data_IF_477735539112
#
_entry.id   IF_477735539112
#
_cell.length_a   1.000
_cell.length_b   1.000
_cell.length_c   1.000
_cell.angle_alpha   90.00
_cell.angle_beta   90.00
_cell.angle_gamma   90.00
#
_symmetry.space_group_name_H-M   'P 1'
#
loop_
_entity.id
_entity.type
_entity.pdbx_description
1 polymer ?
#
# COMPACT_ATOMS: atom_id res chain seq x y z
N UNK A 1 3.72 14.77 -0.10
CA UNK A 1 3.67 15.15 -1.51
C UNK A 1 4.71 16.46 -1.65
N UNK A 2 4.76 17.25 -1.05
CA UNK A 2 5.72 18.25 -1.32
C UNK A 2 7.26 17.55 -0.77
N UNK A 3 7.54 16.47 -0.45
CA UNK A 3 9.13 16.08 0.01
C UNK A 3 9.03 15.00 -1.10
N UNK A 4 7.99 14.67 -1.83
CA UNK A 4 8.37 13.85 -2.77
C UNK A 4 8.13 14.83 -4.24
N UNK A 5 8.05 15.60 -4.59
CA UNK A 5 7.87 17.10 -5.50
C UNK A 5 9.61 17.30 -5.40
N UNK A 6 10.42 17.42 -4.34
CA UNK A 6 11.38 17.95 -4.34
C UNK A 6 12.38 16.87 -4.23
N UNK A 7 12.14 15.56 -3.63
CA UNK A 7 13.11 14.40 -4.57
C UNK A 7 13.18 14.34 -5.34
N UNK A 8 11.45 14.36 -6.44
CA UNK A 8 11.88 13.94 -8.11
C UNK A 8 12.22 15.20 -9.14
N UNK A 9 12.14 16.43 -8.28
CA UNK A 9 12.97 17.52 -9.51
C UNK A 9 11.02 18.18 -10.04
N UNK A 10 10.33 17.80 -9.67
CA UNK A 10 8.95 17.67 -10.43
C UNK A 10 8.29 19.14 -9.71
N UNK A 11 7.13 19.25 -10.09
CA UNK A 11 6.33 20.32 -9.92
C UNK A 11 4.86 20.27 -9.58
N UNK A 12 4.18 20.74 -9.10
CA UNK A 12 2.56 20.39 -9.23
C UNK A 12 2.17 20.17 -10.32
N UNK A 13 2.53 20.97 -11.25
CA UNK A 13 1.82 21.28 -13.00
C UNK A 13 2.12 19.96 -13.62
N UNK A 14 3.19 19.22 -13.22
CA UNK A 14 3.46 18.06 -13.53
C UNK A 14 2.29 16.96 -13.60
N UNK A 15 1.60 17.08 -12.42
CA UNK A 15 0.44 15.74 -11.87
C UNK A 15 -0.59 16.35 -12.51
N UNK A 16 -1.11 14.94 -13.22
CA UNK A 16 -1.97 14.89 -14.39
C UNK A 16 -3.43 14.24 -13.39
N UNK A 17 -2.91 13.63 -11.79
CA UNK A 17 -3.95 13.06 -11.26
C UNK A 17 -4.09 12.32 -10.19
N UNK A 18 -5.15 11.99 -9.23
CA UNK A 18 -4.67 11.91 -8.03
C UNK A 18 -5.39 10.64 -7.72
N UNK A 19 -4.64 9.40 -7.42
CA UNK A 19 -5.79 7.82 -6.74
C UNK A 19 -5.10 8.20 -5.04
N UNK A 20 -6.22 8.27 -4.49
CA UNK A 20 -5.86 7.91 -2.93
C UNK A 20 -6.92 6.59 -2.85
N UNK A 21 -5.87 5.95 -1.64
CA UNK A 21 -5.87 4.61 -1.22
C UNK A 21 -6.47 4.73 0.63
N UNK A 22 -7.62 5.03 0.63
CA UNK A 22 -8.04 5.27 2.50
C UNK A 22 -9.37 4.64 2.25
N UNK A 23 -9.41 3.92 4.21
CA UNK A 23 -10.33 3.70 4.67
C UNK A 23 -10.84 4.64 5.53
N UNK A 24 -10.24 5.76 5.87
CA UNK A 24 -11.03 6.69 6.65
C UNK A 24 -11.08 7.99 5.72
N UNK A 25 -11.69 8.24 5.09
CA UNK A 25 -11.58 9.36 4.28
C UNK A 25 -12.46 10.39 4.93
N UNK A 26 -12.05 11.68 4.84
CA UNK A 26 -12.76 13.01 5.40
C UNK A 26 -14.31 12.94 5.07
N UNK A 27 -14.80 12.76 4.12
CA UNK A 27 -16.09 12.47 4.02
C UNK A 27 -16.45 11.16 4.17
N UNK A 28 -17.27 10.65 4.20
CA UNK A 28 -18.21 9.23 4.39
C UNK A 28 -18.26 8.80 2.46
N UNK A 29 -18.53 9.86 1.62
CA UNK A 29 -18.97 9.40 0.72
C UNK A 29 -18.40 10.80 -0.72
N UNK A 30 -18.88 11.74 -0.47
CA UNK A 30 -18.22 12.91 -1.39
C UNK A 30 -18.13 14.19 -0.74
N UNK A 31 -17.05 14.85 -0.74
CA UNK A 31 -16.52 14.72 -1.90
C UNK A 31 -15.17 13.49 -1.47
N UNK A 32 -14.06 13.13 -2.52
CA UNK A 32 -13.57 12.21 -2.46
C UNK A 32 -12.40 12.86 -1.79
N UNK A 33 -11.26 12.09 -0.87
CA UNK A 33 -10.07 12.60 -0.47
C UNK A 33 -9.16 13.17 -1.69
N UNK A 34 -8.78 12.54 -2.73
CA UNK A 34 -8.67 13.21 -3.61
C UNK A 34 -9.03 13.99 -4.26
N UNK A 35 -10.45 14.52 -4.37
CA UNK A 35 -10.56 15.94 -4.54
C UNK A 35 -10.07 16.84 -3.91
N UNK A 36 -10.14 16.49 -2.39
CA UNK A 36 -9.78 17.53 -1.30
C UNK A 36 -8.04 17.51 -1.66
N UNK A 37 -7.68 17.25 -1.40
CA UNK A 37 -5.83 17.18 -2.13
C UNK A 37 -6.05 18.31 -3.71
N UNK A 38 -6.53 17.36 -4.54
CA UNK A 38 -6.68 17.91 -5.66
C UNK A 38 -7.02 19.65 -5.81
N UNK A 39 -7.99 20.14 -4.97
CA UNK A 39 -8.17 21.51 -4.66
C UNK A 39 -6.95 22.18 -4.11
N UNK A 40 -6.90 21.41 -3.14
CA UNK A 40 -5.53 22.02 -2.43
C UNK A 40 -4.27 22.29 -2.97
N UNK A 41 -3.95 21.44 -4.06
CA UNK A 41 -2.59 21.31 -4.60
C UNK A 41 -2.92 22.49 -6.11
N UNK A 42 -3.93 22.17 -6.51
CA UNK A 42 -4.48 22.54 -7.88
C UNK A 42 -4.37 21.69 -9.01
N UNK A 43 -4.45 20.84 -8.74
CA UNK A 43 -4.71 19.80 -9.91
C UNK A 43 -6.16 19.98 -10.32
N UNK A 44 -5.35 19.98 -11.50
CA UNK A 44 -7.69 19.82 -12.43
C UNK A 44 -7.82 18.25 -13.25
N UNK A 45 -7.11 16.80 -13.10
CA UNK A 45 -6.84 16.15 -13.77
C UNK A 45 -7.82 15.20 -12.66
N UNK A 46 -8.05 13.98 -13.55
CA UNK A 46 -8.43 12.54 -12.31
C UNK A 46 -8.44 12.91 -11.17
N UNK A 47 -9.42 12.60 -9.96
CA UNK A 47 -8.93 12.29 -8.74
C UNK A 47 -10.10 11.61 -8.32
N UNK A 48 -9.60 10.00 -7.46
CA UNK A 48 -10.67 9.08 -7.07
C UNK A 48 -10.15 8.77 -6.41
N UNK A 49 -10.92 7.94 -4.82
CA UNK A 49 -10.68 7.52 -3.92
C UNK A 49 -11.40 5.51 -3.68
N UNK A 50 -10.09 5.00 -3.48
CA UNK A 50 -9.77 3.36 -3.95
C UNK A 50 -9.76 2.75 -2.39
N UNK A 51 -11.14 2.29 -2.03
CA UNK A 51 -11.30 1.41 -0.92
C UNK A 51 -11.08 0.01 -1.02
N UNK A 52 -9.78 -0.22 -0.52
CA UNK A 52 -9.26 -1.95 -0.36
C UNK A 52 -8.88 -2.01 0.99
N UNK A 53 -9.09 -1.25 1.95
CA UNK A 53 -8.48 -1.50 3.29
C UNK A 53 -6.77 -1.29 3.26
N UNK A 54 -6.40 -2.49 3.99
CA UNK A 54 -4.67 -2.44 4.41
C UNK A 54 -4.23 -2.72 2.69
N UNK A 55 -4.38 -3.23 1.89
CA UNK A 55 -4.01 -3.48 0.18
C UNK A 55 -4.47 -2.67 -0.39
N UNK A 56 -5.27 -1.38 -0.05
CA UNK A 56 -5.45 -0.20 -0.70
C UNK A 56 -4.38 0.28 -1.37
N UNK A 57 -2.83 0.39 -1.11
CA UNK A 57 -2.29 1.00 -1.92
C UNK A 57 -1.45 0.28 -2.87
N UNK A 58 -1.92 -0.83 -2.87
CA UNK A 58 -1.56 -1.91 -4.12
C UNK A 58 -2.40 -1.23 -5.01
N UNK A 59 -4.01 -1.61 -4.65
CA UNK A 59 -5.09 -1.78 -5.64
C UNK A 59 -4.48 -0.04 -6.21
N UNK A 60 -4.37 0.83 -5.05
CA UNK A 60 -4.20 2.82 -6.41
C UNK A 60 -3.00 2.44 -7.62
N UNK A 61 -1.71 1.84 -6.61
CA UNK A 61 -1.11 1.77 -7.83
C UNK A 61 -1.43 0.89 -8.95
N UNK A 62 -2.40 0.32 -9.37
CA UNK A 62 -2.57 -0.14 -10.54
C UNK A 62 -3.73 0.24 -11.06
N UNK A 63 -4.77 0.57 -10.31
CA UNK A 63 -5.66 2.10 -11.07
C UNK A 63 -4.84 3.03 -11.49
N UNK A 64 -3.71 3.80 -10.79
CA UNK A 64 -2.89 4.69 -11.36
C UNK A 64 -2.15 4.02 -12.81
N UNK A 65 -1.12 2.85 -13.09
CA UNK A 65 -1.09 2.20 -13.54
C UNK A 65 -1.85 1.73 -15.08
N UNK A 66 -2.90 1.68 -14.99
CA UNK A 66 -4.39 1.21 -15.48
C UNK A 66 -4.23 2.35 -16.53
N UNK A 67 -4.70 4.00 -15.71
CA UNK A 67 -5.13 5.01 -16.19
C UNK A 67 -3.52 5.55 -17.19
N UNK A 68 -2.56 5.20 -16.89
CA UNK A 68 -1.50 6.04 -17.62
C UNK A 68 -1.26 5.10 -18.36
N UNK A 69 -1.63 3.72 -18.70
CA UNK A 69 -1.68 2.75 -20.08
C UNK A 69 -2.62 3.47 -20.88
N UNK A 70 -3.89 3.47 -20.55
CA UNK A 70 -4.80 4.10 -20.94
C UNK A 70 -4.68 5.01 -21.80
N UNK A 71 -4.11 6.09 -21.40
CA UNK A 71 -3.08 7.29 -21.74
C UNK A 71 -4.53 8.56 -20.66
N UNK A 72 -5.29 8.12 -19.69
CA UNK A 72 -5.61 8.70 -19.17
C UNK A 72 -4.90 10.19 -18.22
N UNK A 73 -4.23 9.43 -18.08
CA UNK A 73 -3.18 10.34 -17.04
C UNK A 73 -1.05 10.18 -17.62
N UNK A 74 -0.56 10.69 -17.87
CA UNK A 74 1.02 10.60 -17.55
C UNK A 74 1.54 10.25 -16.32
N UNK A 75 1.69 11.48 -15.81
CA UNK A 75 1.55 11.56 -14.22
C UNK A 75 0.90 11.34 -13.38
N UNK A 76 0.88 9.78 -12.34
CA UNK A 76 -0.11 9.99 -11.42
C UNK A 76 0.68 10.28 -9.79
N UNK A 77 -0.09 10.61 -9.41
CA UNK A 77 0.05 10.84 -7.69
C UNK A 77 -0.68 9.95 -7.04
N UNK A 78 -0.40 8.20 -6.79
CA UNK A 78 -0.94 7.29 -5.97
C UNK A 78 -0.27 7.90 -4.14
N UNK A 79 -1.58 7.75 -3.46
CA UNK A 79 -1.18 8.13 -2.32
C UNK A 79 -2.21 6.77 -1.37
N UNK A 80 -1.37 7.06 -0.07
CA UNK A 80 -1.90 5.88 1.79
C UNK A 80 -2.00 6.98 2.20
N UNK A 81 -3.51 6.84 2.76
CA UNK A 81 -3.61 7.94 3.53
C UNK A 81 -4.71 7.44 5.04
N UNK A 82 -4.18 7.43 5.80
CA UNK A 82 -5.39 6.85 6.99
C UNK A 82 -5.14 7.62 8.12
N UNK A 83 -6.13 7.84 8.62
CA UNK A 83 -6.39 8.17 10.26
C UNK A 83 -7.12 7.39 11.16
N UNK A 84 -6.62 6.11 11.28
CA UNK A 84 -7.03 4.87 12.23
C UNK A 84 -7.68 5.71 13.91
N UNK A 85 -7.06 6.41 14.29
CA UNK A 85 -6.88 6.36 15.46
C UNK A 85 -8.49 7.25 15.60
N UNK A 86 -9.45 7.66 14.89
CA UNK A 86 -10.82 8.04 14.69
C UNK A 86 -11.92 7.09 14.53
N UNK A 87 -11.60 5.79 14.26
CA UNK A 87 -11.97 4.64 14.16
C UNK A 87 -11.48 3.28 15.06
N UNK A 88 -10.54 4.01 15.68
CA UNK A 88 -10.48 2.78 16.81
C UNK A 88 -10.78 2.84 18.09
N UNK A 89 -11.69 1.23 18.53
CA UNK A 89 -11.62 1.60 20.24
C UNK A 89 -10.61 1.94 20.87
N UNK A 90 -10.83 2.98 21.58
CA UNK A 90 -9.63 2.91 22.64
C UNK A 90 -9.73 2.37 23.85
N UNK A 91 -10.90 1.34 24.81
CA UNK A 91 -11.01 1.02 25.26
C UNK A 91 -10.63 -0.66 24.96
N UNK A 92 -10.82 -0.95 24.00
CA UNK A 92 -10.32 -2.29 23.44
C UNK A 92 -8.86 -2.14 22.76
N UNK A 93 -8.40 -2.96 24.10
CA UNK A 93 -7.09 -3.06 24.08
C UNK A 93 -6.17 -4.58 23.06
N UNK A 94 -7.12 -4.94 22.01
CA UNK A 94 -6.98 -5.85 21.09
C UNK A 94 -6.49 -4.75 20.22
N UNK A 95 -7.29 -4.49 19.85
CA UNK A 95 -6.96 -2.75 18.30
C UNK A 95 -6.31 -1.94 18.68
N UNK A 96 -6.95 -1.04 19.87
CA UNK A 96 -6.38 0.23 20.22
C UNK A 96 -4.56 0.45 20.14
N UNK A 97 -3.90 -0.66 20.54
CA UNK A 97 -2.46 -0.88 20.33
C UNK A 97 -1.60 -1.00 19.19
N UNK A 98 -2.50 -1.44 17.69
CA UNK A 98 -2.07 -1.70 16.66
C UNK A 98 -1.99 -0.55 16.02
N UNK A 99 -3.50 0.15 16.17
CA UNK A 99 -3.35 0.84 14.52
C UNK A 99 -2.63 2.72 14.87
N UNK A 100 -2.03 2.94 14.09
CA UNK A 100 -1.47 4.72 13.72
C UNK A 100 -2.16 5.08 12.50
N UNK A 101 -2.01 6.26 12.33
CA UNK A 101 -2.14 7.28 11.53
C UNK A 101 -1.24 7.93 10.81
N UNK A 102 -1.15 7.90 9.69
CA UNK A 102 -0.32 8.23 8.71
C UNK A 102 -0.15 8.63 6.90
N UNK A 103 0.42 9.01 6.59
CA UNK A 103 -0.12 9.52 5.12
C UNK A 103 1.82 9.21 3.89
N UNK A 104 1.50 8.24 3.27
CA UNK A 104 2.90 8.57 2.40
C UNK A 104 2.24 8.72 0.85
N UNK A 105 3.04 8.89 -0.09
CA UNK A 105 2.63 8.59 -1.46
C UNK A 105 3.72 8.68 -2.39
N UNK A 106 3.70 7.92 -3.79
CA UNK A 106 4.33 7.70 -4.39
C UNK A 106 4.17 8.56 -6.27
N UNK A 107 5.10 9.04 -7.52
CA UNK A 107 4.64 9.22 -8.21
C UNK A 107 4.71 8.33 -9.15
N UNK A 108 3.99 7.57 -9.52
CA UNK A 108 3.92 6.98 -10.81
C UNK A 108 4.07 7.56 -12.24
N UNK A 109 5.15 7.61 -13.37
CA UNK A 109 4.93 8.15 -14.20
C UNK A 109 5.36 7.41 -15.68
N UNK A 110 4.45 7.63 -16.98
CA UNK A 110 5.09 6.90 -18.54
C UNK A 110 6.63 7.04 -18.58
N UNK A 111 7.24 6.39 -19.13
CA UNK A 111 8.37 6.45 -19.81
C UNK A 111 8.36 5.20 -20.88
N UNK A 112 9.02 5.89 -21.88
CA UNK A 112 9.25 4.88 -23.12
C UNK A 112 10.07 3.99 -23.09
N UNK A 113 11.01 3.66 -22.11
CA UNK A 113 11.69 2.61 -22.44
C UNK A 113 12.25 2.41 -20.80
N UNK A 114 12.21 0.69 -20.96
CA UNK A 114 12.72 0.12 -19.33
C UNK A 114 11.50 -0.24 -18.82
N UNK A 115 12.04 -0.93 -17.41
CA UNK A 115 10.78 -1.87 -16.54
C UNK A 115 10.29 -0.81 -15.35
N UNK A 116 9.08 -0.46 -15.48
CA UNK A 116 8.49 0.26 -14.18
C UNK A 116 8.04 -0.65 -12.85
N UNK A 117 6.79 -0.85 -13.04
CA UNK A 117 5.71 -2.12 -12.41
C UNK A 117 5.50 -2.85 -13.71
N UNK A 118 6.06 -4.11 -13.59
CA UNK A 118 6.31 -5.18 -14.08
C UNK A 118 5.01 -6.04 -14.22
N UNK A 119 4.68 -6.53 -12.83
CA UNK A 119 3.13 -6.81 -12.34
C UNK A 119 2.72 -7.07 -11.63
N UNK A 120 1.17 -7.24 -11.97
CA UNK A 120 0.61 -7.18 -10.30
C UNK A 120 -0.42 -8.63 -10.14
N UNK A 121 -0.75 -8.72 -9.03
CA UNK A 121 -1.74 -9.81 -8.87
C UNK A 121 -2.32 -9.51 -7.36
N UNK A 122 -3.53 -9.24 -7.77
CA UNK A 122 -4.98 -8.90 -6.72
C UNK A 122 -6.02 -10.04 -6.89
N UNK A 123 -6.52 -10.25 -5.22
CA UNK A 123 -6.92 -11.18 -4.84
C UNK A 123 -8.21 -10.61 -3.76
N UNK A 124 -9.36 -11.67 -3.80
CA UNK A 124 -10.25 -11.13 -2.49
C UNK A 124 -10.54 -12.43 -2.41
N UNK A 125 -11.02 -12.62 -1.05
CA UNK A 125 -11.31 -13.98 -0.48
C UNK A 125 -12.41 -13.05 0.54
N UNK A 126 -13.49 -12.76 -0.33
CA UNK A 126 -14.66 -12.40 0.31
C UNK A 126 -15.53 -13.07 1.36
N UNK A 127 -15.15 -14.35 1.66
CA UNK A 127 -15.91 -15.26 2.58
C UNK A 127 -15.10 -14.99 4.17
N UNK A 128 -14.32 -14.02 4.14
CA UNK A 128 -13.78 -13.54 5.64
C UNK A 128 -14.04 -11.91 5.16
N UNK A 129 -15.11 -11.56 4.79
CA UNK A 129 -15.70 -10.59 4.84
C UNK A 129 -15.79 -9.24 6.20
N UNK A 130 -16.14 -10.49 6.98
CA UNK A 130 -16.90 -9.68 8.24
C UNK A 130 -15.52 -9.75 9.72
N UNK A 131 -14.46 -10.80 9.29
CA UNK A 131 -12.94 -10.96 10.21
C UNK A 131 -12.42 -9.54 10.20
N UNK A 132 -12.45 -8.69 9.51
CA UNK A 132 -11.95 -7.15 10.35
C UNK A 132 -13.33 -5.89 9.35
N UNK A 133 -13.19 -5.64 10.49
CA UNK A 133 -14.74 -4.57 9.43
C UNK A 133 -14.55 -3.62 10.34
N UNK A 134 -15.08 -2.13 9.85
CA UNK A 134 -15.63 -0.96 10.54
C UNK A 134 -16.75 -0.89 10.71
N UNK A 135 -16.95 -1.26 12.14
CA UNK A 135 -18.78 -1.99 12.23
C UNK A 135 -19.52 -0.64 12.28
N UNK A 136 -20.51 -0.35 11.26
CA UNK A 136 -21.35 0.59 11.24
C UNK A 136 -22.11 1.40 12.28
N UNK A 137 -22.39 0.62 13.42
CA UNK A 137 -23.33 1.24 14.57
C UNK A 137 -22.23 1.69 15.50
N UNK A 138 -21.06 0.96 15.88
CA UNK A 138 -19.70 2.29 16.68
C UNK A 138 -19.11 2.45 15.80
N UNK A 139 -18.98 2.55 14.37
CA UNK A 139 -17.88 3.19 13.75
C UNK A 139 -16.30 2.41 14.45
N UNK A 140 -16.21 1.71 14.95
CA UNK A 140 -15.14 1.14 15.65
C UNK A 140 -14.46 0.10 14.36
N UNK A 141 -13.41 -0.46 14.38
CA UNK A 141 -12.48 -1.43 13.76
C UNK A 141 -12.68 -2.83 14.83
N UNK A 142 -13.19 -3.54 14.34
CA UNK A 142 -14.05 -5.07 14.70
C UNK A 142 -12.76 -5.79 14.11
N UNK A 143 -12.40 -7.03 15.01
CA UNK A 143 -11.12 -8.26 13.97
C UNK A 143 -11.41 -9.07 14.65
N UNK A 144 -11.61 -10.54 13.88
CA UNK A 144 -11.09 -11.48 14.62
C UNK A 144 -9.52 -11.82 14.22
N UNK A 145 -8.80 -11.20 15.24
CA UNK A 145 -6.91 -11.29 15.31
C UNK A 145 -6.44 -12.70 14.75
N UNK A 146 -7.59 -14.07 15.20
CA UNK A 146 -7.05 -15.49 14.91
C UNK A 146 -7.20 -15.68 13.16
N UNK A 147 -8.42 -15.70 12.62
CA UNK A 147 -8.67 -15.37 10.89
C UNK A 147 -8.27 -14.40 10.27
N UNK A 148 -7.52 -13.42 10.43
CA UNK A 148 -6.78 -12.55 9.68
C UNK A 148 -5.44 -12.77 10.18
N UNK A 149 -4.93 -13.28 11.49
CA UNK A 149 -3.40 -14.09 11.19
C UNK A 149 -3.07 -14.94 10.57
N UNK A 150 -3.95 -15.71 10.21
CA UNK A 150 -4.11 -17.26 9.81
C UNK A 150 -3.77 -16.69 7.62
N UNK A 151 -5.20 -15.66 7.22
CA UNK A 151 -5.42 -15.08 6.33
C UNK A 151 -4.02 -14.60 5.73
N UNK A 152 -3.28 -13.65 7.01
CA UNK A 152 -2.13 -12.83 6.62
C UNK A 152 -1.12 -14.01 5.84
N UNK A 153 -0.31 -15.08 6.61
CA UNK A 153 0.28 -15.67 6.60
C UNK A 153 0.21 -16.19 5.37
N UNK A 154 -0.74 -16.67 5.00
CA UNK A 154 -1.20 -17.56 3.91
C UNK A 154 -1.38 -16.54 2.30
N UNK A 155 -1.68 -15.39 2.61
CA UNK A 155 -1.54 -14.55 1.45
C UNK A 155 -0.53 -13.65 1.14
N UNK A 156 0.05 -13.64 1.95
CA UNK A 156 1.63 -12.95 1.70
C UNK A 156 2.21 -13.62 0.95
N UNK A 157 2.51 -15.23 1.51
CA UNK A 157 3.60 -16.59 1.04
C UNK A 157 2.93 -16.66 -0.40
N UNK A 158 1.27 -16.46 -0.70
CA UNK A 158 1.11 -16.92 -2.54
C UNK A 158 1.02 -15.99 -2.92
N UNK A 159 0.97 -14.38 -2.46
CA UNK A 159 1.63 -13.38 -3.29
C UNK A 159 2.75 -13.45 -3.77
N UNK A 160 3.95 -13.71 -3.08
CA UNK A 160 5.45 -13.72 -3.37
C UNK A 160 5.45 -15.08 -4.15
N UNK A 161 5.01 -15.85 -3.79
CA UNK A 161 5.16 -16.91 -5.16
C UNK A 161 4.48 -16.80 -6.20
N UNK A 162 3.37 -16.78 -6.53
CA UNK A 162 2.54 -16.22 -7.74
C UNK A 162 3.11 -15.59 -8.56
N UNK A 163 3.55 -14.16 -8.02
CA UNK A 163 4.54 -12.75 -8.49
C UNK A 163 5.91 -13.58 -8.86
N UNK A 164 6.86 -14.23 -8.49
CA UNK A 164 8.16 -15.06 -9.15
C UNK A 164 7.32 -15.53 -10.01
N UNK A 165 6.73 -16.41 -9.91
CA UNK A 165 6.61 -17.85 -10.72
C UNK A 165 6.41 -17.38 -11.73
N UNK A 166 5.17 -16.36 -12.13
CA UNK A 166 4.64 -15.75 -13.31
C UNK A 166 5.71 -14.69 -14.05
N UNK A 167 6.70 -14.44 -13.43
CA UNK A 167 7.85 -13.42 -13.93
C UNK A 167 9.26 -14.41 -14.15
N UNK A 168 9.34 -15.57 -13.64
CA UNK A 168 10.47 -17.07 -13.88
C UNK A 168 11.49 -16.00 -13.21
N UNK A 169 11.14 -15.25 -11.66
CA UNK A 169 12.07 -15.07 -11.05
C UNK A 169 12.16 -15.75 -9.52
N UNK A 170 13.12 -15.69 -9.19
CA UNK A 170 13.67 -16.39 -7.70
C UNK A 170 13.95 -14.93 -6.80
N UNK A 171 13.47 -16.03 -5.28
CA UNK A 171 14.04 -14.40 -3.99
C UNK A 171 15.36 -13.79 -4.31
N UNK A 172 16.01 -14.15 -4.85
CA UNK A 172 17.48 -13.69 -5.27
C UNK A 172 17.31 -12.51 -6.16
N UNK A 173 16.38 -12.71 -6.64
CA UNK A 173 16.47 -11.58 -8.00
C UNK A 173 15.78 -9.95 -7.04
N UNK A 174 15.03 -10.25 -6.05
CA UNK A 174 14.55 -9.15 -5.22
C UNK A 174 15.40 -8.34 -4.59
N UNK A 175 15.40 -7.78 -4.20
CA UNK A 175 15.99 -6.68 -3.39
C UNK A 175 15.56 -6.65 -2.11
N UNK A 176 14.25 -6.35 -2.39
CA UNK A 176 13.41 -6.52 -1.15
C UNK A 176 12.00 -6.25 -1.26
N UNK A 177 10.96 -7.35 -0.08
CA UNK A 177 10.22 -6.89 0.07
C UNK A 177 9.48 -6.28 0.79
N UNK A 178 8.71 -5.30 0.61
CA UNK A 178 8.09 -4.28 1.42
C UNK A 178 6.54 -4.79 1.63
N UNK A 179 6.10 -5.10 2.65
CA UNK A 179 4.65 -5.59 2.98
C UNK A 179 4.13 -4.65 4.06
N UNK A 180 2.83 -5.04 3.81
CA UNK A 180 1.90 -3.81 4.79
C UNK A 180 2.11 -4.47 5.69
N UNK A 181 2.59 -3.33 6.90
CA UNK A 181 3.13 -2.64 8.09
C UNK A 181 2.14 -3.46 9.16
N UNK A 182 1.12 -4.71 9.09
CA UNK A 182 0.63 -5.20 10.01
C UNK A 182 1.08 -5.45 11.53
N UNK A 183 1.78 -6.95 11.47
CA UNK A 183 2.50 -7.19 12.91
C UNK A 183 3.82 -7.94 12.22
N UNK A 184 4.78 -7.58 13.21
CA UNK A 184 6.12 -8.31 12.88
C UNK A 184 5.59 -9.74 13.19
N UNK A 185 4.55 -10.00 13.64
CA UNK A 185 5.55 -12.05 13.50
C UNK A 185 4.41 -12.03 12.89
N UNK A 186 3.50 -11.75 11.98
CA UNK A 186 2.51 -12.47 10.64
C UNK A 186 4.34 -12.52 9.73
N UNK A 187 5.19 -11.50 9.71
CA UNK A 187 6.03 -11.46 8.68
C UNK A 187 7.13 -11.69 8.88
N UNK A 188 7.39 -12.39 9.85
CA UNK A 188 8.47 -13.35 10.43
C UNK A 188 7.78 -14.62 10.42
N UNK A 189 6.92 -14.93 10.23
CA UNK A 189 5.63 -16.41 10.43
C UNK A 189 5.72 -16.81 8.91
N UNK A 190 5.54 -15.96 8.10
CA UNK A 190 5.77 -16.18 6.39
C UNK A 190 7.04 -16.07 6.10
N UNK A 191 8.55 -15.51 6.38
CA UNK A 191 9.37 -15.47 6.25
C UNK A 191 9.84 -17.07 6.28
N UNK A 192 9.82 -17.56 7.66
CA UNK A 192 10.16 -19.05 7.96
C UNK A 192 9.48 -19.71 7.24
N UNK A 193 8.13 -19.58 6.81
CA UNK A 193 7.43 -20.43 5.74
C UNK A 193 8.05 -20.65 4.73
N UNK A 194 8.25 -19.43 4.24
CA UNK A 194 9.14 -19.57 2.24
C UNK A 194 10.42 -20.08 2.72
N UNK A 195 11.12 -19.72 3.74
CA UNK A 195 12.47 -19.86 3.77
C UNK A 195 13.37 -18.84 3.32
N UNK A 196 12.75 -17.80 3.15
CA UNK A 196 13.22 -16.46 3.04
C UNK A 196 13.83 -15.78 4.13
N UNK A 197 14.91 -15.12 4.26
CA UNK A 197 15.56 -14.28 5.59
C UNK A 197 14.75 -12.86 5.21
N UNK A 198 14.48 -13.29 6.73
CA UNK A 198 13.38 -12.02 7.35
C UNK A 198 14.67 -10.74 7.05
N UNK A 199 15.02 -10.28 7.26
CA UNK A 199 16.18 -9.44 6.33
C UNK A 199 15.92 -9.22 4.93
N UNK A 200 15.32 -9.77 4.46
CA UNK A 200 14.81 -9.25 2.65
C UNK A 200 13.29 -8.25 3.03
N UNK A 201 12.55 -8.82 4.04
CA UNK A 201 11.96 -7.74 4.70
C UNK A 201 11.53 -6.69 5.18
N UNK A 202 11.60 -5.14 4.73
CA UNK A 202 11.59 -4.10 5.29
C UNK A 202 10.38 -3.63 6.29
N UNK A 203 10.99 -3.89 7.34
CA UNK A 203 10.23 -3.48 8.59
C UNK A 203 10.27 -2.12 9.14
N UNK A 204 9.15 -0.69 9.83
CA UNK A 204 8.94 -0.09 10.49
C UNK A 204 8.14 0.04 11.44
N UNK A 205 7.32 -1.19 11.48
CA UNK A 205 6.22 -1.03 12.15
C UNK A 205 6.05 -0.77 13.64
N UNK A 206 7.53 -0.84 13.99
CA UNK A 206 7.93 -0.26 15.06
C UNK A 206 7.94 1.06 15.58
N UNK A 207 8.09 2.12 14.94
CA UNK A 207 8.32 3.52 14.79
C UNK A 207 6.81 4.12 14.00
N UNK A 208 5.78 3.55 13.21
CA UNK A 208 4.76 3.97 12.90
C UNK A 208 3.54 2.78 12.95
N UNK A 209 3.64 1.85 13.72
CA UNK A 209 2.36 1.02 13.83
C UNK A 209 1.48 0.48 12.80
N UNK A 210 0.78 -0.10 12.76
CA UNK A 210 -0.48 -0.43 11.57
C UNK A 210 -0.79 0.71 11.05
N UNK A 211 -0.73 1.55 9.83
CA UNK A 211 -1.23 2.47 9.35
C UNK A 211 -1.77 1.90 8.02
N UNK A 212 -2.54 0.80 7.89
CA UNK A 212 -3.07 0.70 6.62
C UNK A 212 -2.73 0.83 5.63
N UNK A 213 -3.39 1.10 4.54
CA UNK A 213 -3.01 1.77 3.26
C UNK A 213 -1.73 2.87 3.29
N UNK A 214 -1.27 3.37 4.25
CA UNK A 214 -0.41 4.50 4.51
C UNK A 214 1.13 3.72 4.35
N UNK A 215 1.09 2.43 5.09
CA UNK A 215 2.43 1.59 5.49
C UNK A 215 3.13 1.72 4.58
N UNK A 216 3.43 0.85 3.42
CA UNK A 216 3.71 0.40 2.06
C UNK A 216 4.87 1.96 1.98
N UNK A 217 3.76 3.10 1.35
CA UNK A 217 4.32 4.23 0.76
C UNK A 217 5.37 4.52 2.30
N UNK A 218 4.83 4.87 3.31
CA UNK A 218 6.02 5.43 4.07
C UNK A 218 7.09 4.68 4.35
N UNK A 219 6.65 2.92 4.22
CA UNK A 219 8.21 2.37 4.41
C UNK A 219 8.94 2.72 2.97
N UNK A 220 8.53 2.74 2.01
CA UNK A 220 9.28 3.37 1.13
C UNK A 220 9.91 4.59 1.20
N UNK A 221 9.22 5.47 1.44
CA UNK A 221 9.86 7.21 1.38
C UNK A 221 11.02 6.95 2.22
N UNK A 222 10.66 6.11 3.82
CA UNK A 222 12.17 5.93 4.42
C UNK A 222 13.12 4.74 4.17
N UNK A 223 13.22 4.31 3.12
CA UNK A 223 13.68 3.14 2.67
C UNK A 223 14.94 4.49 1.89
N UNK A 224 14.26 5.12 1.13
CA UNK A 224 14.42 6.31 -0.10
C UNK A 224 15.52 7.36 0.71
N UNK A 225 15.08 7.50 2.11
CA UNK A 225 15.40 8.39 3.00
C UNK A 225 16.81 7.82 3.21
N UNK A 226 16.75 6.87 4.04
CA UNK A 226 18.18 5.59 3.96
C UNK A 226 18.90 5.42 3.34
N UNK A 227 18.86 5.39 1.91
CA UNK A 227 19.59 5.09 0.47
C UNK A 227 19.48 3.69 0.37
N UNK A 228 18.59 2.88 0.65
CA UNK A 228 18.36 1.70 0.51
C UNK A 228 17.84 1.34 -0.69
N UNK A 229 17.17 2.22 -1.28
CA UNK A 229 16.72 2.11 -2.66
C UNK A 229 17.51 2.30 -4.12
N UNK A 230 18.16 1.53 -4.66
CA UNK A 230 18.81 2.18 -5.81
C UNK A 230 17.83 1.72 -7.33
N UNK A 231 18.56 2.44 -8.28
CA UNK A 231 18.17 2.75 -9.81
C UNK A 231 18.50 0.96 -10.13
N UNK A 232 17.48 0.23 -10.60
CA UNK A 232 16.95 -0.68 -11.09
C UNK A 232 17.11 -2.00 -10.17
N UNK A 233 16.86 -1.92 -9.04
CA UNK A 233 16.33 -2.60 -8.00
C UNK A 233 15.30 -3.61 -8.31
N UNK A 234 14.76 -4.73 -8.39
CA UNK A 234 13.10 -5.24 -8.46
C UNK A 234 12.92 -5.31 -6.78
N UNK A 235 11.45 -4.96 -6.68
CA UNK A 235 10.60 -4.56 -5.41
C UNK A 235 9.72 -5.88 -5.14
N UNK A 236 9.20 -6.34 -4.53
CA UNK A 236 7.75 -6.93 -4.17
C UNK A 236 7.26 -6.00 -2.77
N UNK A 237 6.40 -5.65 -3.25
CA UNK A 237 5.03 -4.96 -2.66
C UNK A 237 3.92 -5.57 -2.17
N UNK A 238 3.73 -6.13 -0.71
CA UNK A 238 2.81 -6.84 -0.64
C UNK A 238 1.79 -6.37 0.47
N UNK A 239 0.58 -6.12 -0.15
CA UNK A 239 -0.84 -6.18 0.36
C UNK A 239 -1.76 -6.78 1.06
N UNK A 240 -1.91 -6.98 2.07
CA UNK A 240 -3.45 -8.08 2.52
C UNK A 240 -4.02 -7.09 4.04
N UNK A 241 -5.52 -6.97 3.96
CA UNK A 241 -6.25 -6.77 4.96
C UNK A 241 -7.58 -7.10 5.11
N UNK A 242 -8.52 -6.31 5.46
CA UNK A 242 -9.57 -5.63 4.99
C UNK A 242 -10.33 -6.66 3.93
N UNK A 243 -11.63 -6.97 3.78
CA UNK A 243 -12.50 -7.32 2.67
C UNK A 243 -12.72 -8.78 2.55
N UNK A 244 -12.05 -9.63 2.90
CA UNK A 244 -10.50 -9.62 3.01
C UNK A 244 -9.97 -9.66 1.49
N UNK A 245 -8.81 -8.54 1.34
CA UNK A 245 -8.44 -8.70 0.17
C UNK A 245 -6.43 -8.76 -0.09
N UNK A 246 -5.80 -9.12 -0.78
CA UNK A 246 -4.59 -9.12 -0.65
C UNK A 246 -4.14 -9.46 -2.18
N UNK A 247 -2.47 -8.79 -2.46
CA UNK A 247 -2.10 -8.74 -3.63
C UNK A 247 -0.41 -7.72 -3.24
N UNK A 248 -0.20 -8.03 -4.55
CA UNK A 248 0.73 -7.37 -4.44
C UNK A 248 1.59 -6.92 -5.40
N UNK A 249 2.72 -6.04 -6.22
CA UNK A 249 3.13 -5.77 -7.42
C UNK A 249 4.61 -5.86 -7.00
N UNK A 250 4.80 -6.41 -8.36
CA UNK A 250 6.72 -6.18 -8.53
C UNK A 250 6.73 -4.89 -9.45
N UNK A 251 7.78 -4.82 -8.58
CA UNK A 251 8.46 -2.92 -9.87
C UNK A 251 9.89 -3.30 -9.82
N UNK A 252 10.22 -2.54 -11.00
CA UNK A 252 12.24 -1.89 -10.99
C UNK A 252 11.88 -1.01 -10.47
N UNK A 253 13.03 -0.53 -9.37
CA UNK A 253 12.57 1.01 -8.79
C UNK A 253 13.64 1.60 -9.75
N UNK A 254 13.49 3.28 -9.74
CA UNK A 254 13.76 4.17 -10.28
C UNK A 254 13.65 5.66 -9.88
N UNK A 255 14.94 6.02 -9.94
CA UNK A 255 14.60 7.27 -8.80
C UNK A 255 14.84 8.37 -9.77
#
# INVERSE_FOLDING_TARGET
MENLLTASGKHVGDIDGIVVATATPDYPGFPSTACLLAQRFGITGPALDVSAGCTGFIYALEVGRAMIASGAMRNALVVGSETLSTVVDWDDRNTCVLFGDGAGCALLESFEEGEGIVDTYLKAEAAGAEALVIDPKSRAIKMDGRAVYSFAVRSIGQTIETLLERNSLTIDDVAWIVPHQANQRIISACAKRLGIDVQKFYLNIEQYANTSAASIPLALAEMQEKGLLKDGQKLLLVGFGAGLTYGGTLLTWHQ
#
